data_IF_688763668221
#
_entry.id   IF_688763668221
#
_cell.length_a   1.000
_cell.length_b   1.000
_cell.length_c   1.000
_cell.angle_alpha   90.00
_cell.angle_beta   90.00
_cell.angle_gamma   90.00
#
_symmetry.space_group_name_H-M   'P 1'
#
loop_
_entity.id
_entity.type
_entity.pdbx_description
1 polymer ?
#
# COMPACT_ATOMS: atom_id res chain seq x y z
N UNK A 1 17.01 3.63 -6.23
CA UNK A 1 16.61 2.57 -4.96
C UNK A 1 15.34 1.24 -5.85
N UNK A 2 15.98 -0.29 -5.50
CA UNK A 2 15.16 -1.33 -6.31
C UNK A 2 13.62 -1.44 -5.69
N UNK A 3 13.04 -1.03 -4.44
CA UNK A 3 12.20 -1.24 -3.57
C UNK A 3 11.26 0.16 -3.77
N UNK A 4 11.90 1.22 -4.62
CA UNK A 4 11.12 2.78 -4.95
C UNK A 4 11.18 3.49 -3.00
N UNK A 5 11.87 2.77 -1.98
CA UNK A 5 12.13 3.85 -0.70
C UNK A 5 13.10 2.87 -0.15
N UNK A 6 13.39 4.15 0.89
CA UNK A 6 14.62 3.08 1.90
C UNK A 6 14.48 2.18 3.01
N UNK A 7 15.50 1.19 3.64
CA UNK A 7 15.30 0.18 4.10
C UNK A 7 14.57 0.70 5.58
N UNK A 8 15.19 2.31 6.25
CA UNK A 8 14.27 2.78 7.51
C UNK A 8 12.69 2.79 7.24
N UNK A 9 12.23 3.51 6.19
CA UNK A 9 11.15 3.43 5.96
C UNK A 9 10.52 2.45 6.03
N UNK A 10 10.54 1.26 5.26
CA UNK A 10 10.37 -0.13 5.23
C UNK A 10 10.22 -0.56 7.04
N UNK A 11 11.03 -0.93 7.47
CA UNK A 11 11.48 -1.05 8.95
C UNK A 11 10.36 0.03 10.09
N UNK A 12 10.39 1.22 9.75
CA UNK A 12 9.37 2.06 10.57
C UNK A 12 8.11 1.94 10.30
N UNK A 13 7.63 1.19 9.04
CA UNK A 13 6.01 0.88 8.72
C UNK A 13 5.82 -1.01 9.37
N UNK A 14 6.72 -1.84 9.38
CA UNK A 14 7.10 -2.68 9.76
C UNK A 14 6.77 -2.82 11.34
N UNK A 15 7.68 -1.52 11.74
CA UNK A 15 7.42 -1.61 13.67
C UNK A 15 5.88 -0.98 13.86
N UNK A 16 5.23 -0.42 13.54
CA UNK A 16 4.13 0.15 13.68
C UNK A 16 2.74 -0.91 13.28
N UNK A 17 3.03 -1.89 12.11
CA UNK A 17 2.52 -2.77 11.93
C UNK A 17 2.35 -3.92 13.57
N UNK A 18 3.65 -4.54 13.67
CA UNK A 18 4.44 -5.25 14.47
C UNK A 18 3.55 -4.69 16.34
N UNK A 19 3.77 -3.44 16.12
CA UNK A 19 2.68 -2.32 17.48
C UNK A 19 1.72 -2.92 17.60
N UNK A 20 0.30 -2.33 16.44
CA UNK A 20 -0.94 -2.88 16.35
C UNK A 20 -0.86 -4.09 16.54
N UNK A 21 -0.26 -5.33 16.30
CA UNK A 21 -0.46 -6.63 16.81
C UNK A 21 -0.45 -7.00 18.08
N UNK A 22 0.78 -6.28 18.61
CA UNK A 22 1.26 -6.90 20.20
C UNK A 22 0.09 -5.61 20.99
N UNK A 23 -0.39 -4.85 20.51
CA UNK A 23 -1.25 -3.79 21.66
C UNK A 23 -2.64 -3.90 21.18
N UNK A 24 -3.01 -4.65 20.00
CA UNK A 24 -4.53 -4.39 20.07
C UNK A 24 -4.98 -5.78 19.36
N UNK A 25 -4.22 -6.81 19.55
CA UNK A 25 -4.34 -8.01 18.94
C UNK A 25 -5.43 -9.02 18.31
N UNK A 26 -6.65 -8.01 18.68
CA UNK A 26 -8.14 -8.73 18.01
C UNK A 26 -8.65 -7.72 16.90
N UNK A 27 -7.43 -6.27 16.93
CA UNK A 27 -7.96 -5.57 16.16
C UNK A 27 -7.32 -5.44 14.55
N UNK A 28 -8.90 -4.72 13.92
CA UNK A 28 -8.63 -4.94 12.00
C UNK A 28 -7.62 -3.81 11.74
N UNK A 29 -7.00 -4.14 10.92
CA UNK A 29 -5.60 -2.78 10.22
C UNK A 29 -6.37 -2.83 9.03
N UNK A 30 -5.94 -1.69 8.53
CA UNK A 30 -6.43 -0.83 7.33
C UNK A 30 -5.07 -0.09 7.04
N UNK A 31 -4.75 -0.67 5.59
CA UNK A 31 -3.47 0.52 5.26
C UNK A 31 -3.78 1.71 4.06
N UNK A 32 -2.52 2.18 4.33
CA UNK A 32 -2.97 2.76 2.93
C UNK A 32 -1.50 3.47 2.44
N UNK A 33 -1.03 3.85 1.43
CA UNK A 33 -0.27 4.51 0.70
C UNK A 33 -0.08 5.46 -0.50
N UNK A 34 0.45 6.50 -0.69
CA UNK A 34 0.31 7.16 -1.87
C UNK A 34 1.85 7.61 -2.15
N UNK A 35 2.18 7.17 -3.71
CA UNK A 35 3.59 7.20 -4.11
C UNK A 35 4.43 6.78 -3.99
N UNK A 36 5.53 7.38 -3.05
CA UNK A 36 7.02 5.75 -2.55
C UNK A 36 6.33 5.85 -1.04
N UNK A 37 5.22 6.19 -0.72
CA UNK A 37 4.43 5.78 0.31
C UNK A 37 3.87 4.66 0.37
N UNK A 38 3.53 3.97 -1.20
CA UNK A 38 2.70 3.09 -1.62
C UNK A 38 3.80 2.12 -1.73
N UNK A 39 5.45 2.23 -2.03
CA UNK A 39 6.35 1.35 -2.06
C UNK A 39 6.28 0.72 -0.75
N UNK A 40 6.71 1.79 0.45
CA UNK A 40 6.58 1.40 1.98
C UNK A 40 5.67 0.61 2.69
N UNK A 41 4.39 1.03 2.20
CA UNK A 41 3.34 0.01 2.21
C UNK A 41 3.33 -1.33 1.90
N UNK A 42 3.81 -1.66 0.43
CA UNK A 42 3.75 -2.69 -0.22
C UNK A 42 5.32 -3.88 0.49
N UNK A 43 6.37 -3.40 0.52
CA UNK A 43 7.36 -3.73 0.92
C UNK A 43 7.20 -4.02 2.85
N UNK A 44 6.79 -3.00 3.24
CA UNK A 44 7.02 -3.65 5.10
C UNK A 44 5.54 -4.78 4.70
N UNK A 45 4.56 -5.12 4.14
CA UNK A 45 3.75 -5.80 4.05
C UNK A 45 4.61 -7.54 3.68
N UNK A 46 5.33 -7.35 2.70
CA UNK A 46 6.01 -8.13 2.51
C UNK A 46 7.05 -9.23 3.40
N UNK A 47 7.68 -8.04 4.77
CA UNK A 47 8.46 -8.18 5.42
C UNK A 47 7.74 -8.69 6.52
N UNK A 48 6.56 -8.65 6.68
CA UNK A 48 5.59 -9.30 8.46
C UNK A 48 5.71 -10.65 8.51
N UNK A 49 5.49 -10.84 9.69
CA UNK A 49 4.99 -12.49 9.93
C UNK A 49 3.29 -12.51 9.26
N UNK A 50 3.01 -13.79 9.15
CA UNK A 50 1.60 -14.27 9.01
C UNK A 50 0.80 -14.00 9.58
N UNK A 51 0.66 -13.97 10.65
CA UNK A 51 0.26 -13.55 11.80
C UNK A 51 -0.19 -12.64 12.13
N UNK A 52 0.64 -11.67 11.03
CA UNK A 52 0.50 -9.74 11.26
C UNK A 52 -0.29 -9.13 10.18
N UNK A 53 0.27 -10.29 8.99
CA UNK A 53 -0.78 -9.67 7.82
C UNK A 53 -1.86 -10.47 7.85
N UNK A 54 -1.91 -11.61 8.50
CA UNK A 54 -3.56 -11.74 8.87
C UNK A 54 -4.52 -10.47 9.39
N UNK A 55 -4.04 -10.10 10.31
CA UNK A 55 -4.89 -8.62 10.88
C UNK A 55 -5.20 -7.60 9.79
N UNK A 56 -4.16 -7.55 8.47
CA UNK A 56 -4.40 -6.23 7.87
C UNK A 56 -5.66 -6.80 6.58
N UNK A 57 -6.65 -6.39 6.93
CA UNK A 57 -7.84 -6.66 6.18
C UNK A 57 -7.92 -6.17 4.87
N UNK A 58 -7.56 -4.64 5.11
CA UNK A 58 -7.14 -4.17 3.46
C UNK A 58 -6.39 -2.99 3.51
N UNK A 59 -5.46 -3.04 1.73
CA UNK A 59 -4.75 -2.14 1.68
C UNK A 59 -5.40 -1.29 0.17
N UNK A 60 -5.13 0.33 0.49
CA UNK A 60 -4.82 0.82 -0.47
C UNK A 60 -3.68 1.56 -1.13
N UNK A 61 -3.59 1.59 -2.44
CA UNK A 61 -2.01 1.69 -3.21
C UNK A 61 -2.56 3.02 -4.20
N UNK A 62 -2.25 4.37 -3.73
CA UNK A 62 -2.77 5.27 -5.13
C UNK A 62 -1.01 5.83 -5.88
N UNK A 63 -1.03 6.00 -6.94
CA UNK A 63 -0.01 5.98 -7.45
C UNK A 63 1.27 5.39 -7.21
N UNK A 64 0.66 4.14 -7.88
CA UNK A 64 1.88 2.72 -7.31
C UNK A 64 3.10 2.56 -7.33
N UNK A 65 3.96 3.24 -7.20
CA UNK A 65 5.56 3.34 -7.82
C UNK A 65 6.02 2.13 -8.12
N UNK A 66 5.48 0.87 -7.23
CA UNK A 66 5.70 -0.65 -7.84
C UNK A 66 4.92 -1.36 -8.70
N UNK A 67 3.51 -0.94 -8.93
CA UNK A 67 2.67 -1.39 -10.03
C UNK A 67 2.74 -2.05 -10.94
N UNK A 68 4.06 -1.65 -12.01
CA UNK A 68 4.49 -2.52 -12.95
C UNK A 68 5.59 -3.63 -12.79
N UNK A 69 6.07 -3.28 -11.66
CA UNK A 69 7.44 -4.52 -10.98
C UNK A 69 6.60 -5.27 -10.51
N UNK A 70 5.71 -5.24 -9.55
CA UNK A 70 4.98 -5.90 -8.91
C UNK A 70 3.44 -6.63 -9.28
N UNK A 71 3.20 -6.45 -10.50
CA UNK A 71 1.98 -6.24 -11.46
C UNK A 71 0.62 -6.74 -10.70
N UNK A 72 1.17 -5.28 -10.11
CA UNK A 72 -0.51 -4.89 -9.82
C UNK A 72 -0.75 -5.61 -8.34
N UNK A 73 -0.21 -5.58 -7.77
CA UNK A 73 -0.57 -6.51 -6.57
C UNK A 73 0.70 -6.13 -5.22
N UNK A 74 0.25 -6.01 -4.15
CA UNK A 74 1.47 -6.89 -2.92
C UNK A 74 2.22 -8.15 -3.16
N UNK A 75 3.14 -8.64 -3.57
CA UNK A 75 3.52 -9.35 -3.48
C UNK A 75 3.03 -10.23 -1.94
N UNK A 76 2.73 -11.84 -1.92
CA UNK A 76 2.33 -12.45 -0.51
C UNK A 76 1.07 -11.73 0.32
N UNK A 77 0.36 -10.91 -0.40
CA UNK A 77 -0.69 -10.30 -0.09
C UNK A 77 -2.14 -10.67 -0.77
N UNK A 78 -3.29 -10.65 -0.16
CA UNK A 78 -4.52 -11.50 -1.17
C UNK A 78 -5.00 -10.17 -2.06
N UNK A 79 -4.94 -10.44 -3.28
CA UNK A 79 -5.19 -9.32 -4.20
C UNK A 79 -6.66 -8.50 -4.03
N UNK A 80 -8.07 -9.68 -3.20
CA UNK A 80 -9.14 -9.54 -2.82
C UNK A 80 -9.36 -8.26 -1.57
N UNK A 81 -7.90 -8.11 -1.12
CA UNK A 81 -7.85 -7.10 -0.24
C UNK A 81 -7.25 -6.04 -0.61
N UNK A 82 -6.30 -5.77 -1.84
CA UNK A 82 -5.67 -4.70 -2.28
C UNK A 82 -6.46 -4.20 -3.49
N UNK A 83 -6.86 -2.52 -2.76
CA UNK A 83 -6.75 -2.03 -3.77
C UNK A 83 -5.87 -0.86 -4.44
N UNK A 84 -5.50 -1.39 -5.67
CA UNK A 84 -4.46 -0.26 -6.39
C UNK A 84 -5.12 0.21 -7.26
N UNK A 85 -4.99 2.09 -7.37
CA UNK A 85 -5.83 3.36 -7.52
C UNK A 85 -4.28 3.71 -8.50
N UNK A 86 -4.17 3.80 -10.08
CA UNK A 86 -3.74 4.26 -10.54
C UNK A 86 -4.19 5.49 -11.64
N UNK A 87 -3.90 6.96 -11.60
CA UNK A 87 -5.37 7.74 -12.11
C UNK A 87 -4.23 6.74 -14.00
N UNK A 88 -5.43 7.49 -14.93
CA UNK A 88 -4.84 7.24 -16.22
C UNK A 88 -4.00 8.39 -16.23
N UNK A 89 -2.55 8.14 -17.25
CA UNK A 89 -1.79 9.05 -17.36
C UNK A 89 -0.56 9.48 -16.14
N UNK A 90 -0.98 8.54 -15.01
CA UNK A 90 0.57 8.58 -14.00
C UNK A 90 1.19 7.69 -14.54
N UNK A 91 2.42 8.45 -15.27
CA UNK A 91 3.25 7.35 -15.22
C UNK A 91 4.09 7.01 -14.13
N UNK A 92 3.80 7.00 -12.79
CA UNK A 92 4.76 6.33 -11.89
C UNK A 92 4.19 4.75 -11.52
N UNK A 93 3.03 4.43 -12.20
CA UNK A 93 2.34 3.22 -11.98
C UNK A 93 2.89 2.21 -13.50
N UNK A 94 3.56 2.83 -14.52
CA UNK A 94 4.24 2.49 -15.59
C UNK A 94 6.04 2.08 -15.66
N UNK A 95 6.09 2.41 -13.66
CA UNK A 95 7.61 1.51 -14.20
C UNK A 95 8.61 3.30 -14.29
N UNK A 96 8.21 3.92 -14.27
CA UNK A 96 8.81 5.35 -14.74
C UNK A 96 8.89 6.29 -13.05
N UNK A 97 9.18 6.76 -12.85
CA UNK A 97 9.80 7.98 -11.94
C UNK A 97 9.13 9.75 -12.22
N UNK A 98 8.32 9.27 -12.84
CA UNK A 98 7.57 10.92 -13.70
C UNK A 98 6.61 11.19 -13.12
N UNK A 99 6.52 12.55 -12.78
CA UNK A 99 5.60 12.98 -12.14
C UNK A 99 4.75 13.83 -12.75
N UNK A 100 3.34 13.05 -13.73
CA UNK A 100 2.16 14.38 -14.54
C UNK A 100 1.15 14.66 -13.59
N UNK A 101 0.43 15.39 -13.99
CA UNK A 101 -0.26 15.97 -13.36
C UNK A 101 -1.85 14.92 -13.10
N UNK A 102 -1.37 13.96 -13.25
CA UNK A 102 -2.42 12.44 -13.36
C UNK A 102 -1.68 12.53 -11.78
N UNK A 103 -0.42 12.43 -11.24
CA UNK A 103 -0.03 12.35 -10.53
C UNK A 103 -0.41 12.49 -9.07
N UNK A 104 -1.00 13.85 -9.25
CA UNK A 104 -1.97 14.78 -8.27
C UNK A 104 -3.15 15.24 -7.87
N UNK A 105 -4.00 14.09 -8.50
CA UNK A 105 -5.35 14.18 -8.40
C UNK A 105 -6.23 12.67 -7.32
N UNK A 106 -5.04 12.20 -6.81
CA UNK A 106 -5.36 11.30 -6.23
C UNK A 106 -6.52 11.29 -5.13
N UNK A 107 -7.03 12.86 -4.50
CA UNK A 107 -8.09 13.37 -3.87
C UNK A 107 -9.52 12.88 -4.48
N UNK A 108 -9.75 12.80 -5.96
CA UNK A 108 -10.96 12.03 -6.04
C UNK A 108 -11.43 10.81 -6.26
N UNK A 109 -10.35 9.74 -5.36
CA UNK A 109 -10.08 8.73 -5.33
C UNK A 109 -10.21 8.11 -3.73
N UNK A 110 -10.20 9.14 -2.93
CA UNK A 110 -10.09 9.17 -1.50
C UNK A 110 -11.36 8.46 -0.84
N UNK A 111 -12.87 9.00 -1.33
CA UNK A 111 -14.11 8.57 -0.98
C UNK A 111 -14.51 7.10 -1.48
N UNK A 112 -13.89 6.19 -2.86
CA UNK A 112 -14.43 4.91 -3.17
C UNK A 112 -12.88 4.07 -2.54
N UNK A 113 -11.91 4.84 -2.27
CA UNK A 113 -10.55 3.92 -1.35
C UNK A 113 -11.39 3.99 0.14
N UNK A 114 -11.71 4.58 0.79
CA UNK A 114 -12.17 4.11 1.90
C UNK A 114 -14.00 3.39 1.99
N UNK A 115 -14.48 3.53 0.91
CA UNK A 115 -15.79 2.48 1.24
C UNK A 115 -15.01 1.22 0.83
N UNK A 116 -13.90 1.40 -0.14
CA UNK A 116 -13.54 0.13 -0.07
C UNK A 116 -12.93 -0.84 1.27
N UNK A 117 -11.90 0.10 2.16
CA UNK A 117 -11.34 -0.54 2.89
C UNK A 117 -12.58 -0.81 4.26
N UNK A 118 -13.22 0.17 4.13
CA UNK A 118 -14.50 -0.16 4.57
C UNK A 118 -15.49 -1.38 4.87
N UNK A 119 -15.78 -1.69 3.57
CA UNK A 119 -16.29 -2.88 3.03
C UNK A 119 -15.37 -4.52 3.17
N UNK A 120 -13.62 -4.23 4.33
CA UNK A 120 -13.45 -5.00 4.33
C UNK A 120 -13.03 -5.35 5.86
N UNK A 121 -13.30 -4.45 6.62
CA UNK A 121 -13.90 -4.06 8.14
C UNK A 121 -15.41 -4.72 9.20
#
# INVERSE_FOLDING_TARGET
MPKSTSPEAIGAATTLFNLAHTKCPNTKVVTGGYSQGSAVVDNSIQELDAAVVAQIKGAVLFGFTRNKQDGGRIPTYPTGQTKVICADGDMVCDGTLIITPAHLTYGNYAASAALFLASKV
#
